data_IF_786367938223
#
_entry.id   IF_786367938223
#
_cell.length_a   1.000
_cell.length_b   1.000
_cell.length_c   1.000
_cell.angle_alpha   90.00
_cell.angle_beta   90.00
_cell.angle_gamma   90.00
#
_symmetry.space_group_name_H-M   'P 1'
#
loop_
_entity.id
_entity.type
_entity.pdbx_description
1 polymer ?
#
# COMPACT_ATOMS: atom_id res chain seq x y z
N UNK A 1 73.36 -38.45 22.94
CA UNK A 1 72.47 -38.11 21.91
C UNK A 1 71.54 -38.71 21.64
N UNK A 2 69.75 -38.32 22.36
CA UNK A 2 69.03 -39.45 22.33
C UNK A 2 68.22 -39.67 21.05
N UNK A 3 68.28 -41.01 20.63
CA UNK A 3 67.62 -41.53 19.17
C UNK A 3 65.57 -41.00 19.73
N UNK A 4 65.15 -40.09 19.39
CA UNK A 4 63.63 -39.90 19.05
C UNK A 4 63.07 -41.14 18.25
N UNK A 5 62.33 -42.32 18.77
CA UNK A 5 61.69 -43.17 18.34
C UNK A 5 60.53 -43.00 17.05
N UNK A 6 60.98 -43.53 15.57
CA UNK A 6 60.26 -42.96 14.56
C UNK A 6 58.22 -43.01 15.05
N UNK A 7 57.95 -43.66 16.32
CA UNK A 7 56.54 -43.74 16.30
C UNK A 7 55.99 -42.47 16.77
N UNK A 8 57.46 -41.98 17.87
CA UNK A 8 56.59 -40.91 18.78
C UNK A 8 56.61 -39.50 17.40
N UNK A 9 57.58 -39.66 16.67
CA UNK A 9 57.66 -38.47 15.53
C UNK A 9 56.03 -38.44 14.68
N UNK A 10 55.69 -39.84 14.23
CA UNK A 10 54.48 -40.38 13.71
C UNK A 10 53.33 -39.47 14.34
N UNK A 11 52.38 -39.95 15.59
CA UNK A 11 51.89 -39.09 16.67
C UNK A 11 51.73 -38.24 16.71
N UNK A 12 53.04 -37.70 16.83
CA UNK A 12 52.80 -35.90 16.62
C UNK A 12 52.38 -34.97 15.69
N UNK A 13 53.05 -35.76 14.43
CA UNK A 13 52.38 -35.20 13.16
C UNK A 13 50.84 -35.36 12.61
N UNK A 14 50.46 -36.55 13.37
CA UNK A 14 48.88 -36.43 13.24
C UNK A 14 48.02 -36.12 14.21
N UNK A 15 48.75 -35.82 15.09
CA UNK A 15 48.16 -34.66 16.44
C UNK A 15 48.29 -33.47 15.93
N UNK A 16 49.18 -32.94 15.16
CA UNK A 16 49.02 -31.54 14.81
C UNK A 16 48.24 -31.51 13.02
N UNK A 17 47.69 -32.44 12.38
CA UNK A 17 46.68 -32.97 11.61
C UNK A 17 45.21 -32.40 12.04
N UNK A 18 45.20 -32.87 13.35
CA UNK A 18 43.92 -32.59 13.99
C UNK A 18 43.51 -31.04 14.26
N UNK A 19 44.11 -30.39 13.98
CA UNK A 19 43.90 -28.51 14.10
C UNK A 19 42.44 -28.46 13.21
N UNK A 20 41.18 -28.82 13.66
CA UNK A 20 40.60 -27.71 13.04
C UNK A 20 40.68 -26.77 12.01
N UNK A 21 40.69 -26.35 11.17
CA UNK A 21 40.77 -25.37 10.53
C UNK A 21 39.28 -24.84 10.26
N UNK A 22 39.12 -23.52 11.34
CA UNK A 22 38.29 -22.96 11.63
C UNK A 22 38.36 -21.85 10.46
N UNK A 23 37.49 -22.66 8.78
CA UNK A 23 37.22 -21.56 8.23
C UNK A 23 37.11 -20.31 8.29
N UNK A 24 37.76 -19.51 8.23
CA UNK A 24 37.13 -18.10 8.63
C UNK A 24 36.18 -17.41 8.08
N UNK A 25 35.07 -16.94 8.99
CA UNK A 25 34.10 -16.62 7.99
C UNK A 25 34.53 -15.57 7.16
N UNK A 26 34.65 -15.36 5.96
CA UNK A 26 35.54 -14.01 5.36
C UNK A 26 34.08 -13.18 5.34
N UNK A 27 34.27 -11.87 5.89
CA UNK A 27 33.19 -10.88 5.91
C UNK A 27 33.34 -9.97 4.64
N UNK A 28 33.33 -9.93 3.35
CA UNK A 28 33.33 -8.28 2.90
C UNK A 28 32.67 -7.31 3.25
N UNK A 29 33.05 -6.39 3.60
CA UNK A 29 32.16 -5.08 3.62
C UNK A 29 32.43 -4.34 2.34
N UNK A 30 31.50 -3.67 2.04
CA UNK A 30 31.68 -3.15 0.70
C UNK A 30 31.24 -1.18 1.25
N UNK A 31 32.17 -0.44 0.89
CA UNK A 31 31.47 1.27 1.30
C UNK A 31 30.57 1.89 0.07
N UNK A 32 29.57 2.11 0.55
CA UNK A 32 28.66 2.96 -0.59
C UNK A 32 28.15 4.33 0.01
N UNK A 33 27.65 5.27 -0.62
CA UNK A 33 27.12 6.40 -0.59
C UNK A 33 25.74 6.68 -0.91
N UNK A 34 24.89 7.05 -0.42
CA UNK A 34 23.55 7.31 -0.58
C UNK A 34 22.71 9.22 -0.55
N UNK A 35 22.72 9.53 -1.49
CA UNK A 35 22.49 11.14 -1.58
C UNK A 35 20.86 11.29 -1.63
N UNK A 36 20.57 11.72 -0.42
CA UNK A 36 18.98 11.83 -0.29
C UNK A 36 18.84 13.44 -0.79
N UNK A 37 18.01 13.20 -1.57
CA UNK A 37 17.51 14.86 -2.17
C UNK A 37 16.18 15.24 -2.29
N UNK A 38 15.20 16.12 -1.95
CA UNK A 38 14.00 16.02 -1.70
C UNK A 38 13.34 15.95 -3.38
N UNK A 39 12.51 15.60 -4.17
CA UNK A 39 11.53 16.00 -4.98
C UNK A 39 10.14 16.11 -4.90
N UNK A 40 9.65 16.86 -6.47
CA UNK A 40 7.93 17.01 -5.82
C UNK A 40 7.24 15.69 -5.94
N UNK A 41 6.23 15.54 -5.38
CA UNK A 41 4.78 14.39 -5.51
C UNK A 41 4.66 14.12 -6.54
N UNK A 42 4.29 12.93 -7.19
CA UNK A 42 4.48 12.58 -8.48
C UNK A 42 2.67 12.44 -8.75
N UNK A 43 1.70 12.64 -7.41
CA UNK A 43 0.53 12.89 -7.70
C UNK A 43 0.31 14.19 -6.39
N UNK A 44 -1.25 14.65 -6.99
CA UNK A 44 -1.68 15.98 -5.65
C UNK A 44 -3.11 15.41 -5.67
N UNK A 45 -3.27 15.48 -4.49
CA UNK A 45 -5.15 14.91 -4.43
C UNK A 45 -5.79 16.34 -4.34
N UNK A 46 -6.69 16.45 -4.12
CA UNK A 46 -7.99 17.64 -3.77
C UNK A 46 -9.27 17.04 -3.82
N UNK A 47 -10.01 17.49 -2.59
CA UNK A 47 -11.49 17.20 -2.93
C UNK A 47 -12.23 17.01 -4.10
N UNK A 48 -12.85 16.69 -4.45
CA UNK A 48 -14.01 16.30 -5.77
C UNK A 48 -15.13 17.24 -5.60
N UNK A 49 -15.54 17.10 -6.98
CA UNK A 49 -16.52 18.54 -6.89
C UNK A 49 -17.94 18.18 -6.57
N UNK A 50 -18.03 16.56 -5.64
CA UNK A 50 -18.66 15.97 -4.64
C UNK A 50 -18.68 15.85 -3.59
N UNK A 51 -17.28 16.25 -3.61
CA UNK A 51 -16.85 15.55 -2.12
C UNK A 51 -17.78 16.13 -0.99
N UNK A 52 -18.17 17.31 -0.81
CA UNK A 52 -18.90 18.07 0.10
C UNK A 52 -20.21 17.88 -0.16
N UNK A 53 -21.16 17.31 0.31
CA UNK A 53 -22.42 17.25 0.28
C UNK A 53 -23.00 17.22 1.50
N UNK A 54 -23.35 18.42 2.63
CA UNK A 54 -23.90 18.08 3.40
C UNK A 54 -25.24 16.68 3.84
N UNK A 55 -25.23 15.79 4.65
CA UNK A 55 -26.15 14.97 4.99
C UNK A 55 -25.64 13.93 4.05
N UNK A 56 -24.62 13.88 3.20
CA UNK A 56 -24.31 12.60 2.11
C UNK A 56 -22.75 12.19 2.15
N UNK A 57 -22.35 13.16 2.14
CA UNK A 57 -20.26 13.20 2.24
C UNK A 57 -19.68 14.33 2.42
N UNK A 58 -18.71 14.21 2.97
CA UNK A 58 -17.60 15.41 3.25
C UNK A 58 -16.63 14.80 3.32
N UNK A 59 -15.49 15.22 2.46
CA UNK A 59 -14.30 14.72 2.37
C UNK A 59 -13.17 15.77 2.54
N UNK A 60 -11.83 15.33 2.93
CA UNK A 60 -11.03 16.59 3.44
C UNK A 60 -9.68 16.22 3.02
N UNK A 61 -9.12 17.05 2.25
CA UNK A 61 -7.57 16.39 2.15
C UNK A 61 -6.21 17.07 2.61
N UNK A 62 -5.62 16.34 3.32
CA UNK A 62 -4.31 16.85 4.07
C UNK A 62 -3.15 16.83 3.89
N UNK A 63 -2.38 17.17 4.42
CA UNK A 63 -0.82 16.59 4.67
C UNK A 63 -1.08 16.25 5.75
N UNK A 64 -0.62 14.82 6.33
CA UNK A 64 -0.61 14.39 7.93
C UNK A 64 0.68 14.60 7.37
N UNK A 65 1.07 14.12 8.61
CA UNK A 65 2.91 13.93 9.26
C UNK A 65 3.50 12.92 8.33
N UNK A 66 2.71 12.41 7.41
CA UNK A 66 3.06 10.60 6.88
C UNK A 66 3.18 10.94 5.33
N UNK A 67 2.26 12.16 4.52
CA UNK A 67 2.53 12.67 3.50
C UNK A 67 0.48 13.13 3.34
N UNK A 68 0.85 13.08 1.86
CA UNK A 68 -0.88 13.37 1.25
C UNK A 68 -2.12 12.30 1.58
N UNK A 69 -2.94 12.63 2.58
CA UNK A 69 -3.74 12.00 3.16
C UNK A 69 -5.12 12.61 2.49
N UNK A 70 -6.43 11.60 2.41
CA UNK A 70 -7.54 12.01 2.58
C UNK A 70 -8.55 11.22 3.47
N UNK A 71 -9.20 12.12 3.83
CA UNK A 71 -10.42 11.55 4.90
C UNK A 71 -11.95 11.30 4.05
N UNK A 72 -12.85 10.54 3.72
CA UNK A 72 -14.67 10.78 3.75
C UNK A 72 -15.38 10.46 4.87
N UNK A 73 -16.18 11.15 4.99
CA UNK A 73 -17.35 10.82 6.03
C UNK A 73 -18.30 10.51 5.33
N UNK A 74 -18.97 9.28 5.09
CA UNK A 74 -19.77 9.20 4.26
C UNK A 74 -21.23 9.02 4.58
N UNK A 75 -23.04 8.91 4.34
CA UNK A 75 -23.89 8.53 4.72
C UNK A 75 -24.41 7.55 4.23
N UNK A 76 -24.69 6.24 4.48
CA UNK A 76 -25.35 5.07 3.86
C UNK A 76 -26.91 4.90 4.34
N UNK A 77 -27.36 3.79 3.65
CA UNK A 77 -28.79 3.58 4.27
C UNK A 77 -29.31 2.36 4.24
N UNK A 78 -30.19 1.77 3.89
CA UNK A 78 -30.74 0.67 3.92
C UNK A 78 -31.11 0.19 2.17
N UNK A 79 -29.76 0.80 1.40
CA UNK A 79 -30.52 0.32 0.03
C UNK A 79 -29.55 -0.73 -0.29
N UNK A 80 -29.51 -0.87 -1.84
CA UNK A 80 -28.77 -1.76 -2.52
C UNK A 80 -27.46 -1.68 -2.83
N UNK A 81 -27.29 -0.02 -3.65
CA UNK A 81 -26.03 0.51 -2.92
C UNK A 81 -26.08 1.96 -3.00
N UNK A 82 -25.29 2.65 -1.76
CA UNK A 82 -24.96 3.80 -2.19
C UNK A 82 -23.82 4.42 -2.97
N UNK A 83 -24.14 5.11 -3.89
CA UNK A 83 -22.54 5.77 -4.96
C UNK A 83 -22.47 6.92 -4.91
N UNK A 84 -21.35 7.17 -4.18
CA UNK A 84 -20.37 8.72 -3.88
C UNK A 84 -19.59 9.49 -5.20
N UNK A 85 -20.43 9.55 -6.30
CA UNK A 85 -20.04 10.07 -7.17
C UNK A 85 -19.14 11.60 -7.03
N UNK A 86 -17.55 10.74 -7.55
CA UNK A 86 -16.25 12.41 -7.75
C UNK A 86 -15.98 12.60 -6.14
N UNK A 87 -16.01 12.23 -5.40
CA UNK A 87 -15.49 12.68 -3.77
C UNK A 87 -14.10 13.30 -3.74
N UNK A 88 -13.52 12.72 -4.66
CA UNK A 88 -11.63 12.50 -4.91
C UNK A 88 -11.67 13.37 -5.74
N UNK A 89 -10.34 14.08 -6.02
CA UNK A 89 -9.33 14.13 -7.26
C UNK A 89 -8.02 13.73 -7.30
N UNK A 90 -7.73 13.41 -8.11
CA UNK A 90 -6.36 13.11 -8.21
C UNK A 90 -6.12 13.52 -9.70
N UNK A 91 -4.76 14.38 -9.14
CA UNK A 91 -3.94 15.10 -10.38
C UNK A 91 -2.38 13.76 -10.82
N UNK A 92 -2.26 13.62 -11.76
CA UNK A 92 -0.80 13.05 -12.08
C UNK A 92 0.07 13.93 -12.77
N UNK A 93 0.91 13.90 -11.99
CA UNK A 93 2.18 15.67 -12.29
C UNK A 93 3.13 13.96 -13.23
N UNK A 94 3.56 13.24 -12.78
CA UNK A 94 4.38 12.34 -13.18
C UNK A 94 3.35 10.88 -13.95
N UNK A 95 4.00 10.12 -14.86
CA UNK A 95 2.83 9.13 -15.46
C UNK A 95 3.10 8.47 -14.48
N UNK A 96 2.89 6.56 -14.20
CA UNK A 96 2.73 5.48 -13.08
C UNK A 96 1.56 5.13 -13.06
N UNK A 97 1.40 3.94 -11.76
CA UNK A 97 0.87 2.90 -11.33
C UNK A 97 0.10 3.58 -10.37
N UNK A 98 -1.04 3.52 -10.40
CA UNK A 98 -1.54 3.82 -8.80
C UNK A 98 -2.13 2.22 -8.61
N UNK A 99 -2.19 1.84 -6.99
CA UNK A 99 -2.30 0.62 -6.51
C UNK A 99 -2.69 0.49 -5.15
N UNK A 100 -3.39 -0.18 -4.59
CA UNK A 100 -3.76 0.05 -3.02
C UNK A 100 -2.48 -1.29 -2.20
N UNK A 101 -1.82 -0.45 -1.30
CA UNK A 101 -0.99 -1.49 -0.86
C UNK A 101 -1.05 -2.48 0.33
N UNK A 102 -2.43 -2.07 0.88
CA UNK A 102 -3.12 -2.58 2.32
C UNK A 102 -4.62 -2.24 2.42
N UNK A 103 -5.21 -2.94 2.64
CA UNK A 103 -6.93 -2.59 3.38
C UNK A 103 -7.25 -2.96 4.52
N UNK A 104 -7.88 -1.64 5.53
CA UNK A 104 -7.97 -2.82 6.80
C UNK A 104 -9.51 -1.70 6.99
N UNK A 105 -10.51 -2.72 7.82
CA UNK A 105 -11.77 -2.22 8.18
C UNK A 105 -12.53 -2.56 9.30
N UNK A 106 -12.95 -1.65 10.12
CA UNK A 106 -13.71 -1.91 11.06
C UNK A 106 -14.99 -1.85 11.34
N UNK A 107 -15.96 -1.75 10.22
CA UNK A 107 -17.07 -2.04 9.91
C UNK A 107 -18.02 -3.39 10.06
N UNK A 108 -17.20 -4.16 10.49
CA UNK A 108 -17.93 -5.71 11.43
C UNK A 108 -18.59 -5.97 9.79
N UNK A 109 -19.63 -6.52 10.07
CA UNK A 109 -20.47 -6.91 9.19
C UNK A 109 -21.65 -6.24 8.43
N UNK A 110 -21.46 -4.84 8.72
CA UNK A 110 -22.09 -3.71 8.14
C UNK A 110 -22.32 -3.39 6.65
N UNK A 111 -20.81 -3.54 6.12
CA UNK A 111 -20.48 -3.01 4.52
C UNK A 111 -19.99 -4.72 4.03
N UNK A 112 -21.01 -5.01 3.01
CA UNK A 112 -20.89 -6.46 2.29
C UNK A 112 -20.05 -5.92 1.26
N UNK A 113 -19.70 -5.11 0.39
CA UNK A 113 -18.65 -4.56 -0.76
C UNK A 113 -18.47 -3.16 -0.73
N UNK A 114 -17.24 -2.69 -0.89
CA UNK A 114 -17.11 -1.92 -1.72
C UNK A 114 -15.86 -1.63 -2.99
N UNK A 115 -16.10 -0.53 -3.28
CA UNK A 115 -15.57 -0.17 -4.43
C UNK A 115 -15.07 1.34 -4.11
N UNK A 116 -13.79 1.37 -4.81
CA UNK A 116 -12.96 3.03 -4.89
C UNK A 116 -13.07 2.73 -6.44
N UNK A 117 -13.83 3.58 -7.60
CA UNK A 117 -13.95 3.52 -9.15
C UNK A 117 -12.97 4.47 -9.39
N UNK A 118 -12.54 4.52 -10.52
CA UNK A 118 -11.11 5.25 -10.99
C UNK A 118 -11.67 5.91 -12.58
N UNK A 119 -12.04 7.22 -12.75
CA UNK A 119 -12.73 7.92 -13.90
C UNK A 119 -11.82 8.86 -14.00
N UNK A 120 -11.40 8.84 -15.55
CA UNK A 120 -11.03 10.24 -16.17
C UNK A 120 -11.74 11.41 -16.52
N UNK A 121 -11.19 12.82 -15.60
CA UNK A 121 -12.08 13.33 -15.65
C UNK A 121 -12.28 14.06 -16.79
N UNK A 122 -11.61 14.44 -17.67
CA UNK A 122 -11.45 14.87 -18.96
C UNK A 122 -13.04 14.20 -20.30
N UNK A 123 -13.14 12.98 -19.56
CA UNK A 123 -14.07 12.04 -20.53
C UNK A 123 -15.37 11.05 -19.98
N UNK A 124 -15.02 11.45 -18.37
CA UNK A 124 -15.58 10.76 -17.65
C UNK A 124 -16.03 8.95 -17.93
N UNK A 125 -14.74 8.50 -18.80
CA UNK A 125 -14.61 7.34 -18.69
C UNK A 125 -13.53 6.13 -17.62
N UNK A 126 -14.33 5.45 -17.42
CA UNK A 126 -13.75 4.33 -15.84
C UNK A 126 -12.82 3.92 -16.45
N UNK A 127 -11.57 4.21 -15.64
CA UNK A 127 -10.22 3.27 -16.24
C UNK A 127 -10.04 2.34 -15.39
N UNK A 128 -10.59 2.08 -14.52
CA UNK A 128 -9.96 1.04 -13.63
C UNK A 128 -10.90 1.38 -11.62
N UNK A 129 -11.11 -0.23 -10.94
CA UNK A 129 -11.53 0.03 -9.76
C UNK A 129 -10.61 -0.81 -8.95
N UNK A 130 -10.70 -0.79 -7.68
CA UNK A 130 -10.19 -1.26 -6.83
C UNK A 130 -11.38 -1.96 -6.00
N UNK A 131 -11.92 -2.95 -5.65
CA UNK A 131 -12.52 -3.75 -4.67
C UNK A 131 -11.99 -3.98 -3.05
N UNK A 132 -12.52 -2.79 -2.52
CA UNK A 132 -11.55 -2.29 -0.84
C UNK A 132 -12.34 -3.87 -0.15
N UNK A 133 -13.83 -3.95 -0.33
CA UNK A 133 -14.37 -4.83 0.79
C UNK A 133 -14.69 -5.94 -0.03
N UNK A 134 -14.48 -7.08 0.07
CA UNK A 134 -14.87 -7.89 -0.57
C UNK A 134 -15.94 -9.31 0.72
N UNK A 135 -17.35 -9.33 0.57
CA UNK A 135 -17.74 -10.03 1.84
C UNK A 135 -17.83 -10.39 3.09
N UNK A 136 -18.00 -8.54 3.44
CA UNK A 136 -17.90 -8.52 4.62
C UNK A 136 -16.19 -8.21 5.10
N UNK A 137 -15.30 -7.98 4.38
CA UNK A 137 -14.16 -8.25 5.12
C UNK A 137 -13.12 -7.11 3.99
N UNK A 138 -11.94 -6.80 4.32
CA UNK A 138 -10.87 -6.21 3.86
C UNK A 138 -10.43 -7.11 2.46
N UNK A 139 -10.58 -6.52 1.28
CA UNK A 139 -10.25 -7.48 0.20
C UNK A 139 -8.40 -6.78 -0.36
N UNK A 140 -7.76 -7.74 -0.35
CA UNK A 140 -6.39 -7.54 -1.29
C UNK A 140 -6.82 -6.95 -2.55
N UNK A 141 -6.04 -5.78 -3.12
CA UNK A 141 -6.17 -5.61 -4.39
C UNK A 141 -4.96 -5.66 -5.33
N UNK A 142 -4.98 -6.75 -6.54
CA UNK A 142 -4.19 -6.72 -7.11
C UNK A 142 -3.83 -5.65 -8.12
N UNK A 143 -5.20 -5.17 -8.56
CA UNK A 143 -5.00 -4.47 -10.06
C UNK A 143 -3.58 -3.18 -9.92
N UNK A 144 -3.60 -2.97 -10.73
CA UNK A 144 -2.77 -1.46 -11.17
C UNK A 144 -3.49 -1.02 -11.95
N UNK A 145 -3.89 0.48 -11.69
CA UNK A 145 -4.65 1.51 -12.82
C UNK A 145 -3.02 2.71 -13.30
N UNK A 146 -3.30 2.75 -14.68
CA UNK A 146 -2.29 3.84 -15.42
C UNK A 146 -2.25 5.00 -15.35
N UNK A 147 -1.89 5.85 -15.12
CA UNK A 147 -2.14 7.24 -15.03
C UNK A 147 -1.14 7.96 -15.77
N UNK A 148 -1.91 8.66 -17.11
CA UNK A 148 -1.11 9.34 -17.32
C UNK A 148 -0.87 10.73 -16.77
N UNK A 149 0.55 11.39 -17.05
CA UNK A 149 1.04 12.52 -16.89
C UNK A 149 0.04 13.75 -16.88
N UNK A 150 -0.11 14.66 -16.77
CA UNK A 150 -0.93 15.73 -17.20
C UNK A 150 -2.41 15.73 -16.84
N UNK A 151 -3.23 14.45 -16.79
CA UNK A 151 -4.19 14.36 -16.55
C UNK A 151 -4.78 14.54 -14.70
N UNK A 152 -6.17 14.90 -14.78
CA UNK A 152 -6.81 14.52 -13.51
C UNK A 152 -7.78 13.24 -13.60
N UNK A 153 -8.26 12.46 -12.58
CA UNK A 153 -9.08 11.27 -12.37
C UNK A 153 -9.84 11.70 -11.27
N UNK A 154 -11.11 11.16 -11.52
CA UNK A 154 -12.21 11.40 -10.38
C UNK A 154 -12.22 9.92 -9.73
N UNK A 155 -12.41 9.88 -8.18
CA UNK A 155 -12.59 9.23 -7.52
C UNK A 155 -13.61 8.79 -6.89
N UNK A 156 -14.72 8.02 -7.39
CA UNK A 156 -16.18 7.38 -6.89
C UNK A 156 -16.22 6.58 -6.09
N UNK A 157 -16.73 6.41 -4.91
CA UNK A 157 -17.34 5.79 -4.15
C UNK A 157 -18.42 4.72 -4.23
N UNK A 158 -18.20 3.24 -4.61
CA UNK A 158 -19.47 2.25 -4.38
C UNK A 158 -19.35 1.60 -3.08
N UNK A 159 -20.88 1.74 -2.45
CA UNK A 159 -20.92 0.62 -0.93
C UNK A 159 -22.21 0.15 -1.09
N UNK A 160 -22.22 -1.05 -1.02
CA UNK A 160 -23.02 -2.04 -0.73
C UNK A 160 -23.17 -2.29 1.09
N UNK A 161 -24.50 -2.00 1.77
CA UNK A 161 -24.32 -2.51 2.45
C UNK A 161 -25.29 -3.43 3.25
N UNK A 162 -24.84 -4.37 4.11
CA UNK A 162 -25.70 -5.54 4.75
C UNK A 162 -26.90 -4.95 5.26
N UNK A 163 -28.37 -5.28 4.76
CA UNK A 163 -29.35 -4.63 4.86
C UNK A 163 -30.16 -5.53 6.14
N UNK A 164 -30.72 -5.71 7.53
CA UNK A 164 -30.89 -3.76 7.56
C UNK A 164 -29.65 -4.08 8.15
N UNK A 165 -29.30 -2.40 8.14
CA UNK A 165 -28.46 -1.67 8.59
C UNK A 165 -28.78 -1.52 10.28
N UNK A 166 -27.57 -1.44 11.34
CA UNK A 166 -28.32 -1.58 12.93
C UNK A 166 -28.58 0.16 13.07
N UNK A 167 -30.29 -0.04 13.83
CA UNK A 167 -30.88 1.02 14.35
C UNK A 167 -29.94 2.13 15.24
N UNK A 168 -29.16 1.60 15.69
CA UNK A 168 -28.26 2.68 16.59
C UNK A 168 -26.97 2.67 16.66
N UNK A 169 -26.28 3.94 16.41
CA UNK A 169 -24.96 4.27 15.99
C UNK A 169 -24.89 5.65 15.27
N UNK A 170 -24.18 6.75 15.18
CA UNK A 170 -23.82 7.58 13.89
C UNK A 170 -22.71 7.26 13.55
N UNK A 171 -21.87 6.20 13.11
CA UNK A 171 -20.78 5.61 12.36
C UNK A 171 -20.63 3.86 12.71
N UNK A 172 -20.45 3.49 11.58
CA UNK A 172 -20.66 1.87 11.69
C UNK A 172 -19.30 1.38 11.44
N UNK A 173 -18.47 1.93 11.71
CA UNK A 173 -16.68 2.05 11.33
C UNK A 173 -15.97 2.76 10.44
N UNK A 174 -14.69 1.93 9.91
CA UNK A 174 -13.89 2.69 9.19
C UNK A 174 -13.48 1.81 8.27
N UNK A 175 -13.30 2.46 6.50
CA UNK A 175 -12.48 1.57 5.54
C UNK A 175 -10.95 2.23 5.83
N UNK A 176 -10.37 1.58 5.89
CA UNK A 176 -8.71 2.63 5.61
C UNK A 176 -8.23 1.71 4.44
N UNK A 177 -7.61 2.79 3.59
CA UNK A 177 -7.54 2.44 2.46
C UNK A 177 -5.78 3.13 2.36
N UNK A 178 -4.64 1.83 1.56
CA UNK A 178 -3.35 2.55 1.58
C UNK A 178 -2.87 2.30 0.18
N UNK A 179 -2.81 3.64 -0.38
CA UNK A 179 -2.86 3.67 -1.74
C UNK A 179 -1.15 4.08 -2.13
N UNK A 180 -0.59 3.45 -2.81
CA UNK A 180 0.51 3.20 -3.77
C UNK A 180 0.70 3.80 -5.46
N UNK A 181 1.61 4.56 -5.39
CA UNK A 181 2.08 5.61 -6.79
C UNK A 181 3.34 4.62 -7.19
N UNK A 182 3.40 4.04 -8.29
CA UNK A 182 4.77 3.67 -8.89
C UNK A 182 5.24 4.94 -9.80
N UNK A 183 5.87 5.29 -9.95
CA UNK A 183 6.50 6.02 -10.97
C UNK A 183 7.69 5.39 -11.84
N UNK A 184 7.94 4.26 -11.87
CA UNK A 184 8.87 3.60 -12.64
C UNK A 184 8.15 2.31 -13.43
N UNK A 185 7.65 2.45 -14.86
CA UNK A 185 7.39 1.28 -15.56
C UNK A 185 8.73 0.48 -15.20
N UNK A 186 8.38 -0.45 -14.69
CA UNK A 186 9.29 -1.65 -14.57
C UNK A 186 8.63 -2.88 -13.86
N UNK A 187 8.58 -4.07 -14.01
CA UNK A 187 7.43 -4.95 -13.26
C UNK A 187 8.67 -5.73 -11.99
N UNK A 188 8.82 -4.94 -11.09
CA UNK A 188 10.15 -5.34 -10.33
C UNK A 188 8.66 -5.23 -8.79
N UNK A 189 9.63 -6.22 -8.15
CA UNK A 189 8.60 -6.36 -6.68
C UNK A 189 8.35 -5.00 -6.51
N UNK A 190 7.25 -4.41 -5.81
CA UNK A 190 6.29 -3.56 -5.29
C UNK A 190 7.20 -3.92 -4.08
N UNK A 191 7.91 -3.30 -3.12
CA UNK A 191 8.31 -3.46 -1.37
C UNK A 191 7.22 -3.13 -0.87
N UNK A 192 6.23 -3.60 0.27
CA UNK A 192 5.61 -2.81 1.16
C UNK A 192 6.47 -1.54 1.73
N UNK A 193 6.06 -0.14 2.31
CA UNK A 193 6.83 0.82 2.94
C UNK A 193 6.99 0.09 4.39
N UNK A 194 7.86 0.26 5.39
CA UNK A 194 8.39 -0.84 6.99
C UNK A 194 7.00 -0.50 7.83
N UNK A 195 6.46 -1.71 8.26
CA UNK A 195 5.52 -1.82 9.11
C UNK A 195 6.62 -1.26 10.67
N UNK A 196 5.99 -0.26 11.22
CA UNK A 196 6.57 0.60 11.99
C UNK A 196 5.96 -0.47 13.48
#
# INVERSE_FOLDING_TARGET
MTRINKKVLLTLVFLSALIPVVAADVIYYYQGSVKVCKTAMPIELQVGPNGDQTGYITTTVGNAPRGYCFTATIYITNSTYDYFYHFLTIKACKPGNLFVTDVSTSTGTNIKCAWLIIQCASNGNTIGEFKIISTNAANQCTTTISLTSGNSYCVSLLVEPNNPLPNSGTCLGTITVYLGYNVVNGGGAISLPPTL
#
